data_IF_053130459438
#
_entry.id   IF_053130459438
#
_cell.length_a   1.000
_cell.length_b   1.000
_cell.length_c   1.000
_cell.angle_alpha   90.00
_cell.angle_beta   90.00
_cell.angle_gamma   90.00
#
_symmetry.space_group_name_H-M   'P 1'
#
loop_
_entity.id
_entity.type
_entity.pdbx_description
1 polymer ?
#
# COMPACT_ATOMS: atom_id res chain seq x y z
N UNK A 1 -34.49 -16.18 4.09
CA UNK A 1 -32.82 -15.90 3.81
C UNK A 1 -32.43 -14.32 4.27
N UNK A 2 -31.41 -14.53 5.17
CA UNK A 2 -30.14 -13.08 5.29
C UNK A 2 -29.78 -12.57 4.35
N UNK A 3 -29.88 -12.47 3.65
CA UNK A 3 -28.79 -11.50 2.19
C UNK A 3 -27.62 -11.03 3.09
N UNK A 4 -27.00 -11.49 2.65
CA UNK A 4 -25.74 -10.91 3.46
C UNK A 4 -25.05 -9.87 2.66
N UNK A 5 -24.97 -8.80 2.50
CA UNK A 5 -24.85 -7.09 1.94
C UNK A 5 -23.71 -6.90 2.43
N UNK A 6 -23.08 -6.44 1.51
CA UNK A 6 -21.25 -5.91 2.31
C UNK A 6 -21.45 -4.40 1.12
N UNK A 7 -20.51 -3.80 2.09
CA UNK A 7 -19.94 -2.69 1.71
C UNK A 7 -18.62 -2.35 1.83
N UNK A 8 -18.04 -2.54 0.61
CA UNK A 8 -16.79 -1.61 0.26
C UNK A 8 -16.67 -0.51 0.16
N UNK A 9 -15.99 0.20 1.20
CA UNK A 9 -15.88 1.67 0.99
C UNK A 9 -13.75 1.73 1.07
N UNK A 10 -13.45 2.50 0.37
CA UNK A 10 -12.39 2.74 0.13
C UNK A 10 -12.40 4.64 0.61
N UNK A 11 -11.54 5.28 1.36
CA UNK A 11 -11.72 6.25 1.60
C UNK A 11 -10.42 7.36 1.28
N UNK A 12 -10.69 8.67 0.93
CA UNK A 12 -9.58 9.85 0.48
C UNK A 12 -9.76 10.80 1.37
N UNK A 13 -8.97 11.07 1.78
CA UNK A 13 -8.42 12.41 2.56
C UNK A 13 -8.43 13.64 1.80
N UNK A 14 -7.62 13.37 0.45
CA UNK A 14 -7.33 14.45 -0.95
C UNK A 14 -8.58 15.01 -1.24
N UNK A 15 -7.95 16.46 -1.64
CA UNK A 15 -8.53 16.87 -2.89
C UNK A 15 -9.25 16.00 -3.96
N UNK A 16 -10.32 16.36 -4.48
CA UNK A 16 -11.19 15.59 -5.53
C UNK A 16 -10.79 16.64 -6.69
N UNK A 17 -11.02 17.02 -8.18
CA UNK A 17 -11.15 18.28 -8.90
C UNK A 17 -12.28 17.90 -9.52
N UNK A 18 -12.98 16.58 -9.68
CA UNK A 18 -14.58 17.05 -10.13
C UNK A 18 -15.39 17.45 -9.38
N UNK A 19 -15.48 16.63 -8.23
CA UNK A 19 -16.21 17.18 -6.65
C UNK A 19 -16.16 18.71 -6.42
N UNK A 20 -14.82 19.17 -6.57
CA UNK A 20 -14.57 20.14 -6.06
C UNK A 20 -15.07 21.79 -7.08
N UNK A 21 -15.21 21.20 -8.54
CA UNK A 21 -15.52 21.88 -9.98
C UNK A 21 -17.01 21.36 -10.03
N UNK A 22 -17.46 20.65 -9.88
CA UNK A 22 -18.86 20.32 -10.14
C UNK A 22 -19.13 19.49 -11.59
N UNK A 23 -17.89 18.73 -11.60
CA UNK A 23 -17.28 18.80 -13.54
C UNK A 23 -17.83 17.25 -12.77
N UNK A 24 -17.48 16.30 -14.32
CA UNK A 24 -17.47 14.91 -14.70
C UNK A 24 -16.50 14.40 -14.92
N UNK A 25 -15.44 13.64 -15.38
CA UNK A 25 -14.44 12.36 -15.43
C UNK A 25 -14.78 12.07 -16.98
N UNK A 26 -14.19 11.82 -17.84
CA UNK A 26 -14.18 11.03 -19.35
C UNK A 26 -15.19 9.74 -19.27
N UNK A 27 -15.95 9.62 -18.07
CA UNK A 27 -16.29 8.04 -17.87
C UNK A 27 -17.78 8.42 -17.31
N UNK A 28 -18.60 10.46 -17.61
CA UNK A 28 -19.48 10.53 -16.80
C UNK A 28 -19.80 10.63 -15.12
N UNK A 29 -18.37 10.36 -14.32
CA UNK A 29 -18.68 10.25 -12.94
C UNK A 29 -17.51 11.19 -12.47
N UNK A 30 -17.64 11.75 -11.19
CA UNK A 30 -17.05 12.58 -10.16
C UNK A 30 -15.96 11.94 -9.33
N UNK A 31 -15.59 10.66 -9.54
CA UNK A 31 -14.41 9.96 -8.74
C UNK A 31 -12.84 10.22 -9.99
N UNK A 32 -11.96 10.11 -9.27
CA UNK A 32 -10.29 9.75 -9.95
C UNK A 32 -10.11 8.38 -10.37
N UNK A 33 -9.93 8.83 -11.60
CA UNK A 33 -9.51 6.89 -12.50
C UNK A 33 -9.08 6.38 -11.26
N UNK A 34 -7.33 6.98 -10.74
CA UNK A 34 -6.73 6.05 -10.11
C UNK A 34 -7.22 5.64 -8.85
N UNK A 35 -8.46 6.23 -8.30
CA UNK A 35 -8.81 5.79 -7.15
C UNK A 35 -9.97 4.35 -7.39
N UNK A 36 -10.50 4.44 -8.62
CA UNK A 36 -11.39 4.04 -9.59
C UNK A 36 -10.85 2.26 -9.91
N UNK A 37 -9.65 2.70 -10.39
CA UNK A 37 -8.95 1.26 -10.56
C UNK A 37 -8.07 0.23 -9.13
N UNK A 38 -7.71 1.65 -8.04
CA UNK A 38 -7.37 0.48 -6.93
C UNK A 38 -8.72 -0.45 -6.15
N UNK A 39 -10.48 0.25 -5.99
CA UNK A 39 -11.26 -0.28 -5.43
C UNK A 39 -11.75 -1.49 -6.66
N UNK A 40 -11.55 -1.42 -7.48
CA UNK A 40 -11.73 -2.44 -8.85
C UNK A 40 -10.82 -3.68 -8.23
N UNK A 41 -9.74 -3.65 -8.16
CA UNK A 41 -8.50 -4.12 -7.50
C UNK A 41 -8.54 -4.89 -6.09
N UNK A 42 -9.62 -4.03 -5.20
CA UNK A 42 -9.73 -4.35 -4.25
C UNK A 42 -10.97 -5.45 -4.31
N UNK A 43 -11.75 -4.93 -4.99
CA UNK A 43 -13.16 -5.65 -5.42
C UNK A 43 -12.60 -6.99 -5.87
N UNK A 44 -12.11 -7.11 -6.52
CA UNK A 44 -11.16 -8.54 -7.42
C UNK A 44 -10.88 -9.48 -6.42
N UNK A 45 -10.23 -8.64 -5.66
CA UNK A 45 -9.20 -9.30 -4.17
C UNK A 45 -10.64 -10.08 -3.65
N UNK A 46 -11.73 -9.42 -2.90
CA UNK A 46 -13.01 -9.99 -2.49
C UNK A 46 -13.89 -10.88 -3.31
N UNK A 47 -13.68 -10.90 -4.35
CA UNK A 47 -14.21 -11.69 -5.45
C UNK A 47 -13.59 -13.00 -5.75
N UNK A 48 -12.18 -12.87 -5.68
CA UNK A 48 -11.45 -14.30 -6.58
C UNK A 48 -10.53 -14.98 -5.02
N UNK A 49 -10.88 -14.22 -4.12
CA UNK A 49 -9.55 -14.56 -2.67
C UNK A 49 -10.86 -15.21 -1.77
N UNK A 50 -11.34 -13.91 -1.57
CA UNK A 50 -12.62 -14.64 -0.48
C UNK A 50 -14.13 -15.23 -0.92
N UNK A 51 -14.18 -15.79 -2.16
CA UNK A 51 -14.95 -15.88 -2.83
C UNK A 51 -16.67 -14.75 -2.31
N UNK A 52 -16.65 -14.07 -2.63
CA UNK A 52 -17.38 -12.69 -2.39
C UNK A 52 -18.09 -12.40 -3.39
N UNK A 53 -19.78 -12.76 -3.51
CA UNK A 53 -20.43 -12.33 -4.79
C UNK A 53 -20.26 -10.88 -4.89
N UNK A 54 -20.16 -10.37 -6.74
CA UNK A 54 -20.49 -9.07 -6.68
C UNK A 54 -21.80 -8.96 -6.72
N UNK A 55 -22.40 -9.83 -6.59
CA UNK A 55 -23.67 -9.10 -6.54
C UNK A 55 -24.41 -8.78 -5.17
N UNK A 56 -23.71 -9.26 -4.34
CA UNK A 56 -24.09 -8.32 -2.58
C UNK A 56 -22.92 -8.15 -1.97
N UNK A 57 -21.86 -7.22 -2.90
CA UNK A 57 -20.88 -6.15 -2.38
C UNK A 57 -21.19 -4.71 -3.20
N UNK A 58 -21.63 -3.88 -3.04
CA UNK A 58 -21.78 -2.44 -3.19
C UNK A 58 -20.42 -1.28 -2.66
N UNK A 59 -20.24 -1.53 -3.69
CA UNK A 59 -18.95 -0.60 -3.86
C UNK A 59 -19.08 1.02 -3.69
N UNK A 60 -18.15 2.00 -2.86
CA UNK A 60 -18.07 3.30 -2.91
C UNK A 60 -16.26 3.69 -2.42
N UNK A 61 -16.58 4.92 -2.87
CA UNK A 61 -15.62 6.08 -2.73
C UNK A 61 -15.80 6.77 -2.30
N UNK A 62 -15.03 7.42 -0.38
CA UNK A 62 -15.51 8.35 0.46
C UNK A 62 -14.19 9.10 0.17
N UNK A 63 -14.80 10.45 -0.49
CA UNK A 63 -13.52 11.57 -0.42
C UNK A 63 -13.94 12.39 0.93
N UNK A 64 -13.37 11.93 2.04
CA UNK A 64 -13.71 12.92 3.64
C UNK A 64 -13.51 14.01 3.71
N UNK A 65 -13.05 14.81 2.81
CA UNK A 65 -12.88 16.10 2.70
C UNK A 65 -14.20 16.87 2.19
N UNK A 66 -15.26 16.47 1.37
CA UNK A 66 -16.38 16.97 0.79
C UNK A 66 -17.73 16.20 2.21
N UNK A 67 -18.71 17.52 2.20
CA UNK A 67 -19.71 16.70 2.87
C UNK A 67 -20.53 15.57 2.48
N UNK A 68 -21.44 14.91 2.89
CA UNK A 68 -22.34 13.94 2.47
C UNK A 68 -23.48 14.51 1.71
N UNK A 69 -24.08 14.36 0.99
CA UNK A 69 -23.64 12.96 0.01
C UNK A 69 -22.63 13.20 -0.93
N UNK A 70 -22.15 14.31 -0.76
CA UNK A 70 -21.59 14.95 -2.38
C UNK A 70 -19.98 14.18 -2.31
N UNK A 71 -19.25 13.98 -0.93
CA UNK A 71 -18.06 13.12 -0.65
C UNK A 71 -18.38 11.47 -0.89
N UNK A 72 -19.77 10.95 -1.00
CA UNK A 72 -19.82 9.50 -1.09
C UNK A 72 -20.26 9.28 -2.53
N UNK A 73 -19.48 8.60 -3.33
CA UNK A 73 -19.68 8.44 -4.60
C UNK A 73 -19.82 7.19 -4.62
N UNK A 74 -20.82 6.22 -5.01
CA UNK A 74 -21.01 4.94 -5.91
C UNK A 74 -20.10 4.68 -6.90
N UNK A 75 -19.41 3.64 -7.12
CA UNK A 75 -18.83 2.73 -8.20
C UNK A 75 -19.49 1.49 -8.71
N UNK A 76 -19.28 1.65 -9.63
CA UNK A 76 -19.74 0.92 -10.69
C UNK A 76 -18.79 -0.52 -11.19
N UNK A 77 -19.62 -1.27 -10.38
CA UNK A 77 -18.21 -2.79 -10.47
C UNK A 77 -17.92 -3.57 -11.62
N UNK A 78 -17.46 -2.81 -12.98
CA UNK A 78 -17.79 -3.71 -14.45
C UNK A 78 -16.54 -4.61 -14.17
N UNK A 79 -17.05 -5.73 -14.92
CA UNK A 79 -16.35 -7.12 -14.61
C UNK A 79 -14.99 -6.48 -15.41
N UNK A 80 -15.26 -6.29 -17.06
CA UNK A 80 -14.39 -5.89 -18.19
C UNK A 80 -13.01 -5.22 -17.55
N UNK A 81 -13.14 -3.93 -17.28
CA UNK A 81 -12.53 -3.07 -16.37
C UNK A 81 -11.66 -3.43 -15.04
N UNK A 82 -12.04 -4.57 -14.39
CA UNK A 82 -11.53 -4.92 -13.05
C UNK A 82 -10.28 -6.00 -13.45
N UNK A 83 -10.98 -6.99 -14.90
CA UNK A 83 -10.06 -7.63 -14.97
C UNK A 83 -8.41 -7.10 -15.72
N UNK A 84 -8.98 -5.83 -16.80
CA UNK A 84 -7.63 -4.47 -17.25
C UNK A 84 -7.11 -4.62 -15.85
N UNK A 85 -7.83 -3.69 -14.73
CA UNK A 85 -6.77 -3.55 -13.61
C UNK A 85 -5.84 -4.43 -13.26
N UNK A 86 -6.69 -5.73 -13.05
CA UNK A 86 -5.91 -6.77 -12.62
C UNK A 86 -4.57 -7.20 -13.67
N UNK A 87 -4.99 -6.84 -14.50
CA UNK A 87 -4.06 -7.30 -16.35
C UNK A 87 -2.33 -6.46 -16.07
N UNK A 88 -3.07 -5.09 -16.06
CA UNK A 88 -2.30 -4.33 -15.74
C UNK A 88 -1.34 -4.07 -14.47
N UNK A 89 -1.95 -4.50 -13.43
CA UNK A 89 -1.46 -4.60 -11.97
C UNK A 89 -0.09 -5.89 -12.35
N UNK A 90 -0.71 -7.22 -12.60
CA UNK A 90 0.57 -8.13 -12.96
C UNK A 90 1.38 -7.71 -14.04
N UNK A 91 1.12 -7.08 -14.89
CA UNK A 91 1.88 -6.62 -15.73
C UNK A 91 3.58 -5.58 -15.13
N UNK A 92 2.86 -5.00 -13.87
CA UNK A 92 3.54 -3.74 -13.47
C UNK A 92 4.79 -5.27 -12.46
N UNK A 93 3.52 -6.43 -11.48
CA UNK A 93 4.59 -7.03 -10.66
C UNK A 93 5.72 -7.71 -11.82
N UNK A 94 4.92 -8.45 -12.56
CA UNK A 94 6.03 -9.01 -13.61
C UNK A 94 7.53 -8.47 -14.26
N UNK A 95 7.15 -7.11 -14.24
CA UNK A 95 8.36 -6.26 -14.76
C UNK A 95 9.20 -5.85 -13.34
N UNK A 96 8.57 -5.63 -12.08
CA UNK A 96 9.59 -5.42 -11.00
C UNK A 96 10.29 -6.77 -10.78
N UNK A 97 9.51 -8.08 -11.20
CA UNK A 97 10.32 -9.45 -11.19
C UNK A 97 11.66 -9.47 -12.05
N UNK A 98 11.30 -8.79 -13.55
CA UNK A 98 12.27 -9.46 -14.47
C UNK A 98 13.12 -8.32 -14.32
N UNK A 99 12.94 -7.13 -13.76
CA UNK A 99 14.11 -6.11 -13.48
C UNK A 99 15.04 -6.83 -11.85
N UNK A 100 14.48 -7.23 -11.17
CA UNK A 100 15.51 -8.21 -10.07
C UNK A 100 15.70 -9.34 -10.61
N UNK A 101 15.85 -10.29 -11.07
CA UNK A 101 16.65 -11.49 -12.15
C UNK A 101 17.33 -11.22 -13.18
N UNK A 102 16.96 -9.98 -13.88
CA UNK A 102 17.83 -9.56 -15.58
C UNK A 102 18.81 -8.34 -14.67
N UNK A 103 19.49 -8.23 -16.26
CA UNK A 103 20.25 -6.96 -16.04
C UNK A 103 19.61 -5.99 -16.34
N UNK A 104 19.79 -4.99 -15.67
CA UNK A 104 18.72 -3.56 -16.13
C UNK A 104 19.70 -2.98 -16.77
N UNK A 105 20.81 -3.08 -17.52
CA UNK A 105 21.51 -2.75 -18.33
C UNK A 105 20.76 -2.68 -19.97
N UNK A 106 19.67 -3.66 -20.15
CA UNK A 106 19.11 -3.97 -21.29
C UNK A 106 18.30 -2.64 -21.13
N UNK A 107 17.32 -2.29 -20.30
CA UNK A 107 16.52 -1.14 -20.06
C UNK A 107 16.87 0.11 -20.47
N UNK A 108 18.37 -0.16 -20.03
CA UNK A 108 18.87 1.79 -20.11
C UNK A 108 18.41 2.38 -21.85
N UNK A 109 18.76 1.56 -22.98
CA UNK A 109 18.18 2.34 -24.14
C UNK A 109 16.71 2.83 -24.42
N UNK A 110 15.93 2.13 -23.45
CA UNK A 110 14.27 2.33 -23.33
C UNK A 110 14.08 3.53 -22.49
N UNK A 111 15.02 3.68 -21.79
CA UNK A 111 14.59 5.02 -20.38
C UNK A 111 14.94 6.03 -21.34
N UNK A 112 13.66 6.33 -22.07
CA UNK A 112 14.16 8.15 -22.73
C UNK A 112 12.70 8.91 -22.00
N UNK A 113 12.78 10.22 -22.29
CA UNK A 113 11.67 10.97 -21.89
C UNK A 113 10.40 10.66 -22.56
N UNK A 114 10.44 9.88 -24.01
CA UNK A 114 9.58 9.92 -25.54
C UNK A 114 9.02 8.34 -24.41
N UNK A 115 9.62 7.65 -24.23
CA UNK A 115 9.31 5.95 -23.66
C UNK A 115 8.43 6.11 -22.50
N UNK A 116 9.20 6.85 -21.65
CA UNK A 116 8.15 7.41 -20.37
C UNK A 116 7.40 8.26 -20.62
N UNK A 117 6.36 8.71 -21.11
CA UNK A 117 5.29 9.62 -21.65
C UNK A 117 4.46 8.96 -21.49
N UNK A 118 3.77 9.90 -20.33
CA UNK A 118 2.25 9.75 -19.74
C UNK A 118 1.34 10.48 -21.08
N UNK A 119 0.29 10.39 -20.81
CA UNK A 119 -0.74 10.42 -22.23
C UNK A 119 -0.90 11.86 -22.09
N UNK A 120 -0.44 12.44 -21.63
CA UNK A 120 -0.75 13.77 -21.47
C UNK A 120 0.59 15.04 -21.29
N UNK A 121 1.69 14.37 -22.02
CA UNK A 121 2.66 14.81 -21.95
C UNK A 121 2.94 16.31 -22.73
N UNK A 122 2.06 16.89 -23.93
CA UNK A 122 1.97 17.73 -24.24
C UNK A 122 1.83 19.44 -23.66
N UNK A 123 1.05 19.12 -22.23
CA UNK A 123 0.84 19.89 -21.64
C UNK A 123 2.13 21.03 -21.11
N UNK A 124 1.72 22.39 -20.82
CA UNK A 124 2.34 23.19 -20.33
C UNK A 124 3.45 22.61 -18.86
N UNK A 125 2.46 22.29 -18.52
CA UNK A 125 3.17 21.70 -17.23
C UNK A 125 4.14 20.55 -16.94
N UNK A 126 4.09 19.45 -18.25
CA UNK A 126 4.56 18.69 -18.39
C UNK A 126 6.09 19.23 -19.36
N UNK A 127 6.15 20.17 -20.22
CA UNK A 127 7.16 20.70 -20.87
C UNK A 127 7.82 21.56 -20.51
N UNK A 128 7.29 21.96 -18.93
CA UNK A 128 8.41 23.21 -18.00
C UNK A 128 8.84 22.80 -16.64
N UNK A 129 7.87 21.81 -16.65
CA UNK A 129 8.59 21.17 -14.72
C UNK A 129 8.81 19.70 -14.94
N UNK A 130 8.39 18.72 -15.68
CA UNK A 130 8.29 17.38 -15.54
C UNK A 130 9.42 16.55 -16.63
N UNK A 131 9.47 17.58 -18.31
CA UNK A 131 10.48 17.43 -18.90
C UNK A 131 11.90 17.40 -18.55
N UNK A 132 12.37 18.90 -18.44
CA UNK A 132 13.57 19.36 -18.04
C UNK A 132 14.41 18.26 -16.91
N UNK A 133 13.48 17.92 -15.81
CA UNK A 133 13.68 16.72 -14.39
C UNK A 133 13.68 15.38 -15.07
N UNK A 134 13.25 15.22 -15.72
CA UNK A 134 13.13 13.32 -16.24
C UNK A 134 14.37 13.24 -17.52
N UNK A 135 14.78 14.28 -18.22
CA UNK A 135 15.83 14.40 -18.85
C UNK A 135 16.90 14.32 -18.55
N UNK A 136 17.00 15.48 -17.15
CA UNK A 136 18.06 15.77 -16.54
C UNK A 136 18.72 14.00 -15.73
N UNK A 137 17.54 13.28 -15.45
CA UNK A 137 17.84 12.57 -14.57
C UNK A 137 17.82 10.98 -15.32
N UNK A 138 17.61 11.44 -16.23
CA UNK A 138 17.93 9.86 -17.27
C UNK A 138 19.13 10.17 -18.40
N UNK A 139 19.80 11.48 -18.68
CA UNK A 139 21.01 11.26 -19.41
C UNK A 139 22.10 10.79 -18.85
N UNK A 140 22.46 11.09 -17.48
CA UNK A 140 24.11 10.49 -16.92
C UNK A 140 23.20 8.27 -17.27
N UNK A 141 22.75 8.13 -17.16
CA UNK A 141 22.47 6.71 -17.91
C UNK A 141 23.22 6.37 -19.07
N UNK A 142 22.66 7.03 -20.15
CA UNK A 142 23.36 6.95 -21.34
C UNK A 142 24.51 7.05 -21.99
N UNK A 143 25.34 8.07 -20.72
CA UNK A 143 26.84 8.24 -20.68
C UNK A 143 27.90 7.40 -20.50
N UNK A 144 27.22 6.50 -19.35
CA UNK A 144 27.66 5.57 -18.19
C UNK A 144 29.14 4.84 -18.93
N UNK A 145 30.03 4.61 -18.81
CA UNK A 145 30.92 3.58 -19.14
C UNK A 145 30.40 2.08 -18.44
N UNK A 146 31.40 0.86 -19.42
CA UNK A 146 30.41 -0.47 -18.93
C UNK A 146 30.97 -0.77 -17.64
N UNK A 147 31.89 0.21 -16.61
CA UNK A 147 32.22 -0.38 -15.12
C UNK A 147 30.63 0.20 -14.53
N UNK A 148 30.63 1.24 -14.87
CA UNK A 148 29.34 2.39 -13.90
C UNK A 148 28.21 1.47 -14.48
N UNK A 149 27.74 1.37 -15.58
CA UNK A 149 26.89 0.16 -16.31
C UNK A 149 26.77 -1.01 -15.77
N UNK A 150 27.55 -1.95 -15.65
CA UNK A 150 27.49 -3.05 -14.74
C UNK A 150 27.50 -3.18 -13.69
N UNK A 151 27.98 -1.61 -12.81
CA UNK A 151 27.75 -1.34 -11.02
C UNK A 151 26.52 -1.18 -10.97
N UNK A 152 25.63 -0.08 -11.45
CA UNK A 152 24.73 0.45 -11.77
C UNK A 152 23.62 -0.78 -11.68
N UNK A 153 23.58 -1.28 -13.48
CA UNK A 153 22.74 -2.75 -12.96
C UNK A 153 22.76 -3.27 -11.77
N UNK A 154 23.81 -4.18 -11.12
CA UNK A 154 23.67 -4.65 -10.09
C UNK A 154 23.29 -4.41 -9.10
N UNK A 155 23.41 -2.74 -8.72
CA UNK A 155 22.74 -2.02 -7.39
C UNK A 155 21.17 -1.87 -7.51
N UNK A 156 20.70 -1.09 -8.91
CA UNK A 156 18.82 -1.62 -9.38
C UNK A 156 19.07 -3.33 -9.45
N UNK A 157 19.38 -4.24 -9.48
CA UNK A 157 18.89 -5.05 -8.93
C UNK A 157 18.70 -5.60 -7.74
N UNK A 158 19.55 -5.12 -6.86
CA UNK A 158 19.76 -5.68 -5.68
C UNK A 158 18.54 -4.66 -5.18
N UNK A 159 18.23 -3.10 -5.10
CA UNK A 159 17.11 -2.67 -4.43
C UNK A 159 16.07 -3.24 -5.27
N UNK A 160 15.95 -3.56 -6.17
CA UNK A 160 14.69 -3.95 -6.62
C UNK A 160 14.28 -5.30 -5.79
N UNK A 161 15.38 -6.52 -5.72
CA UNK A 161 15.00 -7.63 -5.08
C UNK A 161 14.77 -7.32 -3.65
N UNK A 162 15.64 -6.19 -2.83
CA UNK A 162 15.25 -5.78 -1.46
C UNK A 162 13.63 -5.63 -1.50
N UNK A 163 13.06 -4.52 -2.40
CA UNK A 163 11.81 -4.31 -2.32
C UNK A 163 10.84 -5.53 -2.57
N UNK A 164 10.98 -5.86 -3.68
CA UNK A 164 10.25 -7.39 -3.55
C UNK A 164 10.30 -7.87 -2.36
N UNK A 165 11.19 -8.41 -2.00
CA UNK A 165 11.48 -9.23 -0.18
C UNK A 165 10.74 -8.43 1.14
N UNK A 166 10.71 -7.25 0.93
CA UNK A 166 10.05 -6.26 1.86
C UNK A 166 8.43 -6.52 1.90
N UNK A 167 8.32 -6.83 0.43
CA UNK A 167 6.36 -6.66 0.21
C UNK A 167 5.92 -8.39 0.45
N UNK A 168 6.47 -8.81 -0.12
CA UNK A 168 6.22 -10.40 0.00
C UNK A 168 6.86 -11.25 1.02
N UNK A 169 7.65 -11.26 1.82
CA UNK A 169 8.49 -11.96 2.41
C UNK A 169 9.60 -13.07 1.48
N UNK A 170 10.50 -13.47 2.52
CA UNK A 170 11.47 -14.62 2.06
C UNK A 170 10.79 -15.68 2.42
N UNK A 171 10.91 -16.62 1.49
CA UNK A 171 10.29 -18.15 2.04
C UNK A 171 10.94 -18.81 2.99
N UNK A 172 12.03 -18.53 4.01
CA UNK A 172 12.57 -19.00 4.86
C UNK A 172 12.37 -18.53 6.38
N UNK A 173 11.75 -17.38 5.89
CA UNK A 173 10.67 -16.95 7.64
C UNK A 173 11.96 -16.17 8.24
N UNK A 174 12.68 -15.55 7.22
CA UNK A 174 14.03 -14.59 8.39
C UNK A 174 14.04 -13.40 8.04
N UNK A 175 12.77 -12.85 7.68
CA UNK A 175 12.23 -11.56 6.97
C UNK A 175 10.93 -11.02 7.63
N UNK A 176 11.30 -9.61 8.20
CA UNK A 176 10.15 -8.50 8.54
C UNK A 176 9.68 -8.09 6.95
N UNK A 177 9.07 -8.66 6.29
CA UNK A 177 8.08 -8.56 5.39
C UNK A 177 6.70 -7.27 5.92
N UNK A 178 6.48 -6.36 4.67
CA UNK A 178 4.82 -6.28 4.88
C UNK A 178 3.96 -7.05 5.22
N UNK A 179 3.99 -8.22 4.67
CA UNK A 179 3.26 -9.53 4.41
C UNK A 179 3.12 -10.45 5.68
N UNK A 180 4.36 -10.10 5.97
CA UNK A 180 4.79 -11.10 7.77
C UNK A 180 3.30 -10.66 8.76
N UNK A 181 3.00 -9.19 8.35
CA UNK A 181 2.83 -8.52 9.62
C UNK A 181 0.71 -9.24 9.08
N UNK A 182 0.83 -9.55 8.29
CA UNK A 182 -0.44 -10.38 8.07
C UNK A 182 -0.83 -11.66 8.56
N UNK A 183 0.33 -12.41 7.95
CA UNK A 183 0.60 -13.81 7.44
C UNK A 183 1.59 -15.07 8.06
N UNK A 184 2.45 -14.16 8.96
CA UNK A 184 3.22 -14.52 9.62
C UNK A 184 2.84 -15.27 11.06
N UNK A 185 2.72 -16.55 11.93
CA UNK A 185 2.18 -17.37 12.63
C UNK A 185 2.17 -16.36 14.15
N UNK A 186 1.35 -16.73 14.57
CA UNK A 186 1.54 -15.46 16.01
C UNK A 186 2.84 -16.23 16.75
N UNK A 187 3.09 -17.84 16.85
CA UNK A 187 3.82 -18.17 17.56
C UNK A 187 5.45 -17.54 17.04
N UNK A 188 5.75 -17.91 15.61
CA UNK A 188 6.59 -16.92 15.23
C UNK A 188 6.77 -15.38 15.11
N UNK A 189 5.54 -14.82 15.42
CA UNK A 189 6.05 -13.21 15.70
C UNK A 189 6.69 -13.31 17.36
N UNK A 190 6.24 -14.48 18.36
CA UNK A 190 6.63 -14.43 19.61
C UNK A 190 8.31 -14.89 19.67
N UNK A 191 8.42 -15.73 18.93
CA UNK A 191 9.81 -16.42 18.79
C UNK A 191 10.56 -15.22 18.18
N UNK A 192 10.47 -14.33 17.06
CA UNK A 192 11.09 -13.33 16.48
C UNK A 192 11.10 -11.94 17.17
N UNK A 193 10.54 -11.84 18.38
CA UNK A 193 10.37 -10.47 19.13
C UNK A 193 9.72 -9.93 18.43
N UNK A 194 8.29 -10.09 17.37
CA UNK A 194 7.67 -9.14 16.50
C UNK A 194 6.41 -8.50 16.84
N UNK A 195 6.07 -8.76 18.37
CA UNK A 195 4.76 -9.00 18.68
C UNK A 195 5.32 -8.92 20.53
N UNK A 196 4.47 -7.97 21.10
CA UNK A 196 3.91 -7.77 22.46
C UNK A 196 2.56 -8.53 22.64
N UNK A 197 2.40 -8.95 23.75
CA UNK A 197 1.20 -9.86 23.82
C UNK A 197 0.40 -9.26 25.21
N UNK A 198 -1.10 -9.43 25.46
CA UNK A 198 -1.43 -9.24 26.78
C UNK A 198 -1.31 -7.83 27.35
N UNK A 199 -0.61 -6.86 26.41
CA UNK A 199 -1.13 -5.68 27.23
C UNK A 199 -1.90 -5.17 27.78
N UNK A 200 -1.39 -4.13 28.73
CA UNK A 200 -2.73 -3.56 29.31
C UNK A 200 -2.54 -2.14 29.44
N UNK A 201 -3.63 -1.29 29.41
CA UNK A 201 -3.35 0.64 29.41
C UNK A 201 -3.65 0.58 30.78
N UNK A 202 -2.64 1.38 31.28
CA UNK A 202 -2.16 2.08 32.44
C UNK A 202 -1.88 3.74 31.87
N UNK A 203 -2.30 4.31 31.22
CA UNK A 203 -2.44 5.43 31.56
C UNK A 203 -3.38 6.36 29.62
N UNK A 204 -3.98 6.99 29.38
CA UNK A 204 -4.07 7.73 28.42
C UNK A 204 -3.91 8.83 28.62
N UNK A 205 -3.43 9.59 27.65
CA UNK A 205 -3.18 11.21 27.79
C UNK A 205 -3.56 11.85 26.40
N UNK A 206 -3.90 12.91 26.64
CA UNK A 206 -4.02 14.00 25.03
C UNK A 206 -2.71 14.45 24.83
N UNK A 207 -2.30 14.21 23.76
CA UNK A 207 -1.31 15.08 23.49
C UNK A 207 -1.97 16.74 23.33
N UNK A 208 -0.77 17.43 24.21
CA UNK A 208 -1.23 19.09 24.20
C UNK A 208 -0.47 19.61 22.55
N UNK A 209 0.03 18.58 21.78
CA UNK A 209 0.30 18.69 20.38
C UNK A 209 -1.27 19.36 19.96
N UNK A 210 -1.01 20.41 18.59
CA UNK A 210 -2.15 20.37 17.58
C UNK A 210 -2.86 19.05 16.63
N UNK A 211 -1.82 18.27 16.59
CA UNK A 211 -1.69 17.04 15.91
C UNK A 211 -3.14 16.19 16.23
N UNK A 212 -3.56 16.39 17.87
CA UNK A 212 -4.79 15.48 18.17
C UNK A 212 -4.67 14.28 18.86
N UNK A 213 -2.55 13.90 18.69
CA UNK A 213 -2.66 12.47 18.73
C UNK A 213 -2.89 11.76 20.49
N UNK A 214 -3.47 10.92 20.71
CA UNK A 214 -3.45 10.44 22.38
C UNK A 214 -1.99 9.43 22.55
N UNK A 215 -1.62 9.69 23.62
CA UNK A 215 -0.49 8.87 24.51
C UNK A 215 -0.95 8.01 25.45
N UNK A 216 -0.95 6.74 24.67
CA UNK A 216 -1.11 5.52 25.55
C UNK A 216 0.01 4.78 25.95
N UNK A 217 0.03 4.47 27.25
CA UNK A 217 1.06 3.92 28.17
C UNK A 217 0.21 2.51 28.37
N UNK A 218 1.16 1.60 27.84
CA UNK A 218 0.98 -0.14 28.24
C UNK A 218 2.13 -0.22 29.35
N UNK A 219 1.24 -1.35 30.33
CA UNK A 219 2.31 -2.40 30.81
C UNK A 219 2.21 -3.79 30.17
N UNK A 220 3.76 -3.74 29.97
CA UNK A 220 4.31 -4.93 29.48
C UNK A 220 4.18 -6.36 30.19
N UNK A 221 3.59 -7.46 30.28
CA UNK A 221 3.79 -8.70 31.22
C UNK A 221 4.70 -9.25 30.50
N UNK A 222 5.31 -10.25 31.15
CA UNK A 222 6.85 -11.26 30.98
C UNK A 222 6.06 -11.78 30.13
N UNK A 223 6.89 -11.63 28.84
CA UNK A 223 6.04 -12.36 27.27
C UNK A 223 6.67 -13.75 27.31
N UNK A 224 8.12 -14.59 28.08
CA UNK A 224 7.82 -15.61 28.28
C UNK A 224 9.80 -15.16 28.61
N UNK A 225 10.58 -16.48 29.17
CA UNK A 225 11.45 -16.02 29.45
C UNK A 225 13.29 -16.22 28.30
N UNK A 226 12.94 -16.45 27.14
CA UNK A 226 13.41 -16.40 26.30
C UNK A 226 13.06 -15.47 25.45
N UNK A 227 12.23 -14.85 25.91
CA UNK A 227 11.54 -13.64 24.64
C UNK A 227 12.69 -12.27 24.34
N UNK A 228 13.07 -11.76 23.36
CA UNK A 228 14.14 -10.84 23.17
C UNK A 228 13.32 -9.97 22.00
N UNK A 229 12.41 -9.11 22.46
CA UNK A 229 11.64 -7.73 21.85
C UNK A 229 12.66 -7.03 20.75
N UNK A 230 11.82 -7.01 19.14
CA UNK A 230 12.50 -6.18 18.19
C UNK A 230 12.22 -5.24 17.46
N UNK A 231 11.58 -4.34 19.06
CA UNK A 231 10.89 -2.92 19.07
C UNK A 231 12.58 -1.79 19.16
N UNK A 232 12.00 -1.05 18.49
CA UNK A 232 13.15 0.20 18.89
C UNK A 232 12.17 1.81 19.10
N UNK A 233 12.89 2.35 19.55
CA UNK A 233 12.39 3.28 19.90
C UNK A 233 12.14 4.52 18.78
N UNK A 234 11.08 4.92 18.21
CA UNK A 234 10.27 5.32 17.29
C UNK A 234 9.95 4.37 15.76
N UNK A 235 10.22 3.02 16.35
CA UNK A 235 9.13 2.55 15.37
C UNK A 235 8.05 2.19 14.89
N UNK A 236 7.55 2.10 13.61
CA UNK A 236 6.18 2.77 13.94
C UNK A 236 5.45 0.72 14.23
N UNK A 237 4.49 1.10 15.26
CA UNK A 237 3.72 0.04 15.68
C UNK A 237 2.13 0.10 15.71
N UNK A 238 1.38 -1.34 15.20
CA UNK A 238 0.12 -1.62 15.25
C UNK A 238 -0.66 -2.30 16.50
N UNK A 239 -1.52 -1.28 17.06
CA UNK A 239 -1.82 -2.09 18.27
C UNK A 239 -3.54 -2.43 18.01
N UNK A 240 -3.82 -3.93 18.58
CA UNK A 240 -5.13 -4.20 18.13
C UNK A 240 -5.96 -4.90 19.73
N UNK A 241 -6.98 -4.58 19.85
CA UNK A 241 -7.67 -5.50 21.02
C UNK A 241 -7.87 -6.76 20.65
N UNK A 242 -8.09 -7.81 21.56
CA UNK A 242 -8.59 -8.74 21.47
C UNK A 242 -9.23 -9.57 22.48
N UNK A 243 -10.06 -10.85 22.77
CA UNK A 243 -10.75 -10.93 23.69
C UNK A 243 -9.70 -12.34 24.37
N UNK A 244 -9.99 -11.49 25.68
CA UNK A 244 -8.78 -12.42 26.90
C UNK A 244 -8.60 -14.07 26.84
N UNK A 245 -10.14 -14.96 26.31
CA UNK A 245 -9.83 -16.07 25.90
C UNK A 245 -9.79 -16.73 24.68
N UNK A 246 -10.07 -15.38 23.35
CA UNK A 246 -9.69 -16.26 21.99
C UNK A 246 -7.73 -15.80 21.67
N UNK A 247 -7.35 -16.35 20.78
CA UNK A 247 -5.94 -16.18 20.06
C UNK A 247 -5.42 -14.78 19.49
N UNK A 248 -5.35 -14.07 19.40
CA UNK A 248 -4.91 -12.54 18.69
C UNK A 248 -4.64 -13.02 17.53
N UNK A 249 -5.47 -12.31 16.37
CA UNK A 249 -5.05 -12.09 15.16
C UNK A 249 -5.72 -11.12 14.25
N UNK A 250 -4.59 -10.74 13.94
CA UNK A 250 -4.73 -9.01 13.37
C UNK A 250 -5.31 -8.88 12.14
N UNK A 251 -6.04 -9.97 11.20
CA UNK A 251 -7.05 -9.90 10.38
C UNK A 251 -8.53 -9.88 10.59
N UNK A 252 -8.53 -9.58 12.55
CA UNK A 252 -10.24 -10.05 12.47
C UNK A 252 -10.42 -8.52 13.39
N UNK A 253 -9.00 -7.87 13.77
CA UNK A 253 -9.12 -6.61 14.34
C UNK A 253 -9.08 -5.56 13.83
N UNK A 254 -9.96 -4.41 14.79
CA UNK A 254 -9.68 -2.89 13.83
C UNK A 254 -7.93 -2.59 14.39
N UNK A 255 -7.11 -2.17 13.43
CA UNK A 255 -5.72 -1.48 13.96
C UNK A 255 -5.44 -0.36 14.21
N UNK A 256 -4.78 -0.01 15.07
CA UNK A 256 -4.47 1.07 15.31
C UNK A 256 -3.44 1.12 15.32
N UNK A 257 -2.49 2.54 14.09
CA UNK A 257 -1.07 2.52 14.12
C UNK A 257 -0.53 3.70 15.25
N UNK A 258 0.45 3.65 15.95
CA UNK A 258 1.11 4.55 16.65
C UNK A 258 2.70 4.32 16.36
N UNK A 259 3.29 5.57 16.92
CA UNK A 259 4.88 5.23 17.52
C UNK A 259 5.37 5.03 18.41
N UNK A 260 6.73 4.11 18.75
CA UNK A 260 6.66 3.39 20.25
C UNK A 260 7.79 4.94 20.09
N UNK A 261 7.54 4.82 21.61
CA UNK A 261 8.26 6.00 22.32
C UNK A 261 9.29 5.87 23.69
#
# INVERSE_FOLDING_TARGET
MTTDFRLLVEQKSGKNFYIANNRLNNHGSRYLEKHYVQVLLYFGILQYNFNRSARTTNIHLLYSKYPLPDGLLEVESLQSLMMEAIKFRNQVVATEYWIGDNDFAKLIPHLTPNTLQVEHSNGDFFQRWILPRLTATLAPLHTLTPLEKAYFSRMMRFVVKEQIISKVGYQEGAGSSNADLWNMPLTSKIESGNIYTALTITKKERSTNHSGYDCITFEVPKQGDDFLPNFRRGDMVYLYAYKKNETPDIRKAFLFRGILQ
#
